data_IF_751982729160
#
_entry.id   IF_751982729160
#
_cell.length_a   1.000
_cell.length_b   1.000
_cell.length_c   1.000
_cell.angle_alpha   90.00
_cell.angle_beta   90.00
_cell.angle_gamma   90.00
#
_symmetry.space_group_name_H-M   'P 1'
#
loop_
_entity.id
_entity.type
_entity.pdbx_description
1 polymer ?
#
# COMPACT_ATOMS: atom_id res chain seq x y z
N UNK A 1 -2.78 -11.15 1.44
CA UNK A 1 -3.57 -10.98 2.83
C UNK A 1 -2.87 -11.47 4.16
N UNK A 2 -2.39 -11.06 4.89
CA UNK A 2 -2.27 -12.16 6.12
C UNK A 2 -3.05 -12.45 6.82
N UNK A 3 -4.07 -11.49 7.18
CA UNK A 3 -5.16 -11.90 8.46
C UNK A 3 -6.37 -12.31 7.76
N UNK A 4 -7.39 -11.11 7.85
CA UNK A 4 -8.80 -11.35 7.10
C UNK A 4 -8.61 -11.21 6.00
N UNK A 5 -9.36 -11.71 5.31
CA UNK A 5 -9.78 -11.34 4.16
C UNK A 5 -10.69 -10.36 3.68
N UNK A 6 -10.92 -9.08 4.41
CA UNK A 6 -11.93 -8.29 4.35
C UNK A 6 -11.15 -6.57 4.45
N UNK A 7 -11.49 -5.71 3.98
CA UNK A 7 -10.74 -4.06 3.87
C UNK A 7 -12.18 -3.26 4.65
N UNK A 8 -11.50 -2.34 5.34
CA UNK A 8 -12.56 -1.08 5.98
C UNK A 8 -12.67 -1.57 7.25
N UNK A 9 -13.94 -1.17 8.00
CA UNK A 9 -14.85 -1.31 9.21
C UNK A 9 -14.81 0.33 9.52
N UNK A 10 -14.90 0.35 11.05
CA UNK A 10 -15.21 1.26 11.88
C UNK A 10 -13.75 2.43 11.67
N UNK A 11 -13.47 3.43 11.37
CA UNK A 11 -12.14 3.92 11.19
C UNK A 11 -11.42 3.94 9.83
N UNK A 12 -11.04 2.22 9.81
CA UNK A 12 -10.07 2.06 8.70
C UNK A 12 -11.42 1.89 7.26
N UNK A 13 -12.29 1.72 7.13
CA UNK A 13 -13.17 2.51 5.81
C UNK A 13 -13.49 4.08 5.85
N UNK A 14 -12.61 4.86 6.74
CA UNK A 14 -12.37 6.41 6.64
C UNK A 14 -10.98 6.44 5.74
N UNK A 15 -9.82 6.14 6.55
CA UNK A 15 -8.77 5.97 5.95
C UNK A 15 -8.66 5.39 4.70
N UNK A 16 -8.97 4.44 4.03
CA UNK A 16 -9.47 3.87 3.08
C UNK A 16 -9.72 5.02 1.86
N UNK A 17 -11.08 5.56 2.29
CA UNK A 17 -11.51 6.76 1.44
C UNK A 17 -10.25 8.30 0.86
N UNK A 18 -10.11 8.26 2.14
CA UNK A 18 -8.83 9.36 2.28
C UNK A 18 -8.12 9.27 1.47
N UNK A 19 -7.33 7.82 1.49
CA UNK A 19 -6.13 7.08 0.41
C UNK A 19 -6.65 7.11 -0.97
N UNK A 20 -7.94 6.51 -0.83
CA UNK A 20 -8.54 6.97 -2.28
C UNK A 20 -8.79 8.14 -2.90
N UNK A 21 -9.01 9.29 -2.45
CA UNK A 21 -8.92 10.46 -2.77
C UNK A 21 -7.44 11.11 -3.07
N UNK A 22 -6.75 10.28 -2.70
CA UNK A 22 -5.41 10.89 -2.42
C UNK A 22 -5.02 9.71 -4.23
N UNK A 23 -5.93 9.82 -4.85
CA UNK A 23 -4.96 8.29 -6.19
C UNK A 23 -4.54 7.04 -5.58
N UNK A 24 -4.76 6.73 -4.49
CA UNK A 24 -4.11 5.56 -3.95
C UNK A 24 -4.71 4.38 -3.79
N UNK A 25 -4.08 3.09 -4.81
CA UNK A 25 -4.60 1.94 -4.90
C UNK A 25 -5.18 0.77 -4.57
N UNK A 26 -5.61 1.15 -2.82
CA UNK A 26 -6.02 -0.12 -2.32
C UNK A 26 -7.51 -0.21 -2.19
N UNK A 27 -8.54 1.06 -2.51
CA UNK A 27 -9.80 1.19 -2.80
C UNK A 27 -10.14 0.83 -4.05
N UNK A 28 -9.54 1.16 -5.09
CA UNK A 28 -9.78 0.71 -6.47
C UNK A 28 -9.36 -0.73 -6.52
N UNK A 29 -8.37 -1.56 -6.04
CA UNK A 29 -8.25 -3.19 -6.48
C UNK A 29 -9.28 -3.55 -5.48
N UNK A 30 -9.53 -3.15 -4.08
CA UNK A 30 -10.70 -4.13 -3.43
C UNK A 30 -11.88 -4.14 -4.19
N UNK A 31 -12.15 -2.70 -4.74
CA UNK A 31 -13.52 -2.77 -5.74
C UNK A 31 -13.62 -3.87 -6.48
N UNK A 32 -12.39 -3.78 -7.39
CA UNK A 32 -12.13 -5.07 -8.78
C UNK A 32 -12.11 -6.58 -7.84
N UNK A 33 -12.06 -6.70 -6.36
CA UNK A 33 -11.82 -8.11 -6.23
C UNK A 33 -12.93 -8.26 -4.63
N UNK A 34 -13.80 -7.61 -4.82
CA UNK A 34 -15.02 -7.39 -3.81
C UNK A 34 -15.95 -8.58 -3.80
N UNK A 35 -15.72 -9.52 -2.41
CA UNK A 35 -17.15 -10.44 -2.57
C UNK A 35 -18.32 -9.33 -2.29
N UNK A 36 -18.65 -9.46 -0.95
CA UNK A 36 -19.49 -8.61 -0.32
C UNK A 36 -19.37 -7.43 0.51
N UNK A 37 -19.97 -6.31 0.25
CA UNK A 37 -20.28 -5.49 0.95
C UNK A 37 -21.00 -4.87 1.84
N UNK A 38 -20.48 -4.12 3.12
CA UNK A 38 -22.12 -4.10 4.04
C UNK A 38 -21.05 -2.50 4.46
N UNK A 39 -22.05 -1.80 5.14
CA UNK A 39 -22.20 -0.73 5.94
C UNK A 39 -22.33 -0.95 7.08
N UNK A 40 -21.51 -0.77 8.33
CA UNK A 40 -21.60 -0.45 9.16
C UNK A 40 -21.82 0.29 10.06
N UNK A 41 -22.53 0.49 11.51
CA UNK A 41 -23.59 1.59 12.14
C UNK A 41 -24.16 2.34 11.06
N UNK A 42 -25.00 1.72 10.36
CA UNK A 42 -25.98 2.61 9.52
C UNK A 42 -27.20 3.39 10.00
N UNK A 43 -27.35 2.79 11.18
CA UNK A 43 -28.70 3.64 11.64
C UNK A 43 -27.68 4.81 12.29
N UNK A 44 -27.01 5.39 12.74
CA UNK A 44 -25.65 5.94 13.76
C UNK A 44 -25.18 7.31 13.03
N UNK A 45 -26.00 7.35 11.85
CA UNK A 45 -25.60 8.69 11.17
C UNK A 45 -24.21 8.60 10.30
N UNK A 46 -24.02 9.05 9.69
CA UNK A 46 -22.08 9.26 8.51
C UNK A 46 -21.47 9.34 8.66
N UNK A 47 -21.22 10.68 9.87
CA UNK A 47 -19.82 10.52 10.72
C UNK A 47 -19.20 8.95 11.36
N UNK A 48 -19.99 8.25 11.41
CA UNK A 48 -19.68 6.81 12.07
C UNK A 48 -19.98 5.60 11.43
N UNK A 49 -20.12 5.89 10.59
CA UNK A 49 -20.74 4.97 9.43
C UNK A 49 -19.04 4.20 8.89
N UNK A 50 -19.11 2.59 8.97
CA UNK A 50 -17.68 1.88 8.87
C UNK A 50 -18.17 0.77 7.62
N UNK A 51 -17.65 1.39 6.48
CA UNK A 51 -17.22 0.96 5.15
C UNK A 51 -16.52 -0.09 5.09
N UNK A 52 -17.19 -1.22 4.99
CA UNK A 52 -16.60 -2.77 4.91
C UNK A 52 -16.98 -3.58 3.36
N UNK A 53 -15.40 -4.16 3.22
CA UNK A 53 -15.61 -5.20 2.17
C UNK A 53 -15.29 -6.41 2.39
N UNK A 54 -15.72 -7.50 2.14
CA UNK A 54 -15.05 -9.03 2.21
C UNK A 54 -14.59 -9.20 0.84
N UNK A 55 -13.52 -9.65 0.70
CA UNK A 55 -12.54 -10.10 -0.22
C UNK A 55 -11.71 -10.85 -0.64
N UNK A 56 -12.00 -11.39 -2.03
CA UNK A 56 -11.08 -12.91 -2.56
C UNK A 56 -9.35 -11.99 -2.79
N UNK A 57 -8.91 -13.28 -1.84
CA UNK A 57 -7.64 -13.09 -1.75
C UNK A 57 -6.70 -12.83 -2.99
N UNK A 58 -7.48 -13.91 -3.82
CA UNK A 58 -6.72 -14.31 -5.24
C UNK A 58 -7.09 -13.36 -6.22
N UNK A 59 -7.77 -12.28 -6.15
CA UNK A 59 -7.97 -11.58 -7.42
C UNK A 59 -7.56 -10.14 -6.99
N UNK A 60 -7.45 -9.89 -5.19
CA UNK A 60 -6.80 -8.79 -4.91
C UNK A 60 -5.36 -8.86 -5.20
N UNK A 61 -4.71 -10.41 -5.05
CA UNK A 61 -2.93 -10.48 -5.34
C UNK A 61 -2.76 -9.82 -6.52
N UNK A 62 -3.65 -10.32 -7.51
CA UNK A 62 -3.81 -10.44 -9.18
C UNK A 62 -3.86 -9.01 -9.77
N UNK A 63 -4.91 -8.36 -8.95
CA UNK A 63 -4.80 -7.08 -9.48
C UNK A 63 -3.84 -6.37 -9.06
N UNK A 64 -3.74 -5.82 -7.57
CA UNK A 64 -2.82 -5.40 -7.09
C UNK A 64 -1.34 -5.74 -7.74
N UNK A 65 -1.07 -6.98 -8.10
CA UNK A 65 0.57 -7.22 -9.15
C UNK A 65 0.19 -7.06 -10.74
N UNK A 66 -0.81 -6.67 -10.81
CA UNK A 66 -1.06 -5.89 -12.20
C UNK A 66 -0.90 -4.34 -12.35
N UNK A 67 -1.50 -3.92 -11.46
CA UNK A 67 -1.14 -2.52 -11.09
C UNK A 67 0.38 -2.01 -11.25
N UNK A 68 0.27 -2.51 -9.47
CA UNK A 68 2.18 -2.40 -9.81
C UNK A 68 3.38 -2.61 -10.80
N UNK A 69 3.10 -3.56 -11.46
CA UNK A 69 3.69 -3.77 -12.60
C UNK A 69 3.75 -3.06 -13.88
N UNK A 70 2.41 -2.13 -13.78
CA UNK A 70 2.00 -1.03 -15.04
C UNK A 70 2.01 0.35 -14.52
N UNK A 71 2.86 0.56 -13.76
CA UNK A 71 2.81 1.79 -13.01
C UNK A 71 3.71 2.44 -13.67
N UNK A 72 3.33 3.55 -14.27
CA UNK A 72 4.72 4.59 -15.32
C UNK A 72 5.64 4.84 -14.24
N UNK A 73 7.03 4.87 -14.60
CA UNK A 73 8.24 5.71 -13.46
C UNK A 73 8.57 4.43 -12.31
N UNK A 74 8.09 3.37 -12.50
CA UNK A 74 8.00 2.51 -11.43
C UNK A 74 8.62 1.22 -11.74
N UNK A 75 10.05 1.09 -11.26
CA UNK A 75 11.14 -0.69 -11.93
C UNK A 75 10.33 -1.24 -10.32
N UNK A 76 10.11 -2.96 -11.03
CA UNK A 76 9.99 -3.63 -9.68
C UNK A 76 11.04 -4.95 -9.88
N UNK A 77 12.16 -4.73 -8.73
CA UNK A 77 12.90 -5.56 -8.63
C UNK A 77 12.51 -6.62 -7.90
N UNK A 78 12.83 -8.01 -7.78
CA UNK A 78 12.87 -9.20 -6.59
C UNK A 78 14.12 -9.32 -6.07
N UNK A 79 14.19 -8.76 -5.01
CA UNK A 79 15.54 -8.99 -3.81
C UNK A 79 15.04 -9.18 -2.63
N UNK A 80 15.92 -9.42 -1.90
CA UNK A 80 15.95 -9.16 0.02
C UNK A 80 17.35 -8.13 -0.07
N UNK A 81 16.63 -7.11 0.34
CA UNK A 81 17.50 -5.88 0.74
C UNK A 81 18.21 -5.99 2.00
N UNK A 82 19.71 -5.79 1.72
CA UNK A 82 20.52 -6.54 2.91
C UNK A 82 20.72 -5.26 3.51
N UNK A 83 21.83 -4.05 3.09
CA UNK A 83 21.75 -2.89 3.50
C UNK A 83 21.32 -1.70 2.52
N UNK A 84 21.79 -0.30 3.00
CA UNK A 84 21.65 0.74 2.66
C UNK A 84 22.68 1.41 2.19
N UNK A 85 22.97 2.22 0.43
CA UNK A 85 23.96 3.10 0.16
C UNK A 85 23.51 3.99 0.72
N UNK A 86 24.44 4.75 1.88
CA UNK A 86 24.29 6.35 2.40
C UNK A 86 25.12 7.06 1.51
N UNK A 87 24.97 8.39 0.69
CA UNK A 87 25.90 9.45 0.74
C UNK A 87 26.70 9.88 2.18
N UNK A 88 27.82 10.59 1.09
CA UNK A 88 28.62 11.75 2.63
C UNK A 88 27.17 12.57 3.13
N UNK A 89 27.80 12.64 4.55
CA UNK A 89 27.21 13.84 5.19
C UNK A 89 27.20 14.98 4.68
N UNK A 90 26.10 16.08 5.05
CA UNK A 90 25.93 17.11 4.16
C UNK A 90 27.15 18.23 5.14
N UNK A 91 28.19 19.05 4.34
CA UNK A 91 28.73 19.55 5.44
C UNK A 91 27.94 20.47 6.40
N UNK A 92 26.61 21.27 6.03
CA UNK A 92 26.17 22.20 6.14
C UNK A 92 25.25 21.48 7.51
N UNK A 93 25.17 20.15 7.52
CA UNK A 93 23.97 19.41 8.61
C UNK A 93 24.42 18.14 8.62
N UNK A 94 25.47 18.28 9.63
CA UNK A 94 26.02 17.15 10.36
C UNK A 94 24.70 16.07 10.76
N UNK A 95 25.10 14.93 9.94
CA UNK A 95 24.24 13.65 10.53
C UNK A 95 23.37 13.37 9.60
N UNK A 96 22.85 14.48 8.03
CA UNK A 96 21.85 13.82 7.58
C UNK A 96 22.96 13.17 6.29
N UNK A 97 22.39 11.73 6.35
CA UNK A 97 22.72 11.34 4.74
C UNK A 97 21.65 11.15 3.99
N UNK A 98 21.53 10.96 2.58
CA UNK A 98 20.88 10.08 1.69
C UNK A 98 21.09 9.17 0.80
N UNK A 99 19.81 8.53 1.15
CA UNK A 99 20.16 6.90 0.24
C UNK A 99 20.06 6.99 -1.34
N UNK A 100 21.34 6.85 -1.56
CA UNK A 100 21.73 6.61 -3.04
C UNK A 100 21.30 4.92 -3.65
N UNK A 101 21.16 3.61 -2.84
CA UNK A 101 21.06 2.76 -3.36
C UNK A 101 20.64 1.66 -2.33
N UNK A 102 20.60 0.72 -2.64
CA UNK A 102 20.30 -0.99 -1.79
C UNK A 102 21.79 -1.88 -2.18
N UNK A 103 21.69 -2.03 -1.05
CA UNK A 103 22.50 -3.70 -1.41
C UNK A 103 21.62 -4.86 -1.34
N UNK A 104 21.64 -5.34 -2.14
CA UNK A 104 21.21 -6.43 -2.35
C UNK A 104 21.75 -8.11 -2.39
N UNK A 105 21.28 -9.15 -1.47
CA UNK A 105 22.08 -10.38 -1.19
C UNK A 105 22.32 -11.25 -2.13
N UNK A 106 22.33 -10.69 -3.51
CA UNK A 106 23.01 -11.14 -4.95
C UNK A 106 23.72 -10.21 -5.80
N UNK A 107 23.71 -9.05 -5.39
CA UNK A 107 24.52 -8.40 -5.79
C UNK A 107 24.05 -6.48 -5.60
N UNK A 108 24.78 -5.52 -5.74
CA UNK A 108 24.52 -4.20 -5.52
C UNK A 108 23.78 -3.38 -6.68
N UNK A 109 22.19 -2.90 -6.26
CA UNK A 109 21.58 -1.94 -6.87
C UNK A 109 21.66 -0.81 -6.77
N UNK A 110 22.17 -0.05 -8.04
CA UNK A 110 22.41 1.08 -8.23
C UNK A 110 20.13 1.94 -8.28
#
# INVERSE_FOLDING_TARGET
>A
MSCNPSFGGIGKGHLMREVDALDGLCSRICDQSGVHYKVLNRRKGPAVWGLRAQIDRKLYKQNMQKEILNTPLLTVQEGAVEDLILTEPEPEHTGKCRVSGVVLGTAVAL
#
